data_IF_702788927229
#
_entry.id   IF_702788927229
#
_cell.length_a   1.000
_cell.length_b   1.000
_cell.length_c   1.000
_cell.angle_alpha   90.00
_cell.angle_beta   90.00
_cell.angle_gamma   90.00
#
_symmetry.space_group_name_H-M   'P 1'
#
loop_
_entity.id
_entity.type
_entity.pdbx_description
1 polymer ?
#
# COMPACT_ATOMS: atom_id res chain seq x y z
N UNK A 1 15.43 6.39 6.62
CA UNK A 1 15.81 5.77 5.16
C UNK A 1 15.09 4.81 4.62
N UNK A 2 14.07 4.56 3.55
CA UNK A 2 13.63 3.63 3.65
C UNK A 2 13.72 3.63 1.62
N UNK A 3 13.40 2.61 1.20
CA UNK A 3 12.92 2.58 -0.08
C UNK A 3 11.61 2.31 -0.31
N UNK A 4 11.03 2.76 -1.38
CA UNK A 4 9.73 2.80 -1.95
C UNK A 4 9.82 1.69 -3.27
N UNK A 5 9.40 0.81 -3.03
CA UNK A 5 9.74 -0.92 -4.26
C UNK A 5 8.60 -1.48 -4.42
N UNK A 6 7.54 -1.66 -3.19
CA UNK A 6 6.19 -1.28 -3.57
C UNK A 6 5.22 -0.85 -4.02
N UNK A 7 4.63 -1.56 -5.45
CA UNK A 7 3.83 -0.61 -5.94
C UNK A 7 2.27 -0.90 -6.34
N UNK A 8 1.29 -0.46 -5.79
CA UNK A 8 0.31 -0.64 -6.98
C UNK A 8 -0.23 -0.49 -8.27
N UNK A 9 -0.14 -1.32 -9.08
CA UNK A 9 -0.43 -0.93 -11.12
C UNK A 9 -2.11 -0.85 -10.94
N UNK A 10 -2.56 0.06 -11.66
CA UNK A 10 -3.89 -0.40 -11.56
C UNK A 10 -4.61 -0.15 -13.20
N UNK A 11 -5.63 -0.82 -13.72
CA UNK A 11 -5.88 0.18 -15.14
C UNK A 11 -6.80 0.80 -14.71
N UNK A 12 -7.08 1.21 -15.85
CA UNK A 12 -7.84 2.71 -15.88
C UNK A 12 -9.49 2.94 -15.23
N UNK A 13 -9.98 1.61 -15.34
CA UNK A 13 -11.23 1.42 -14.92
C UNK A 13 -11.14 1.65 -12.95
N UNK A 14 -9.94 0.79 -12.36
CA UNK A 14 -9.88 0.62 -11.18
C UNK A 14 -9.06 2.05 -10.52
N UNK A 15 -8.36 2.98 -11.47
CA UNK A 15 -8.09 4.19 -11.08
C UNK A 15 -8.93 4.89 -10.89
N UNK A 16 -10.03 5.09 -11.93
CA UNK A 16 -11.27 5.86 -11.75
C UNK A 16 -12.10 5.58 -10.57
N UNK A 17 -11.81 4.25 -9.95
CA UNK A 17 -12.59 4.06 -8.77
C UNK A 17 -11.74 4.09 -7.57
N UNK A 18 -10.69 4.45 -7.54
CA UNK A 18 -9.49 4.71 -6.24
C UNK A 18 -9.97 5.90 -5.52
N UNK A 19 -10.44 5.62 -4.37
CA UNK A 19 -11.17 6.25 -3.05
C UNK A 19 -9.93 6.40 -1.99
N UNK A 20 -8.80 5.80 -2.46
CA UNK A 20 -7.66 5.68 -0.97
C UNK A 20 -6.64 4.84 -1.41
N UNK A 21 -5.21 5.02 -1.30
CA UNK A 21 -3.90 4.26 -1.53
C UNK A 21 -3.16 5.10 -0.40
N UNK A 22 -2.58 4.21 0.80
CA UNK A 22 -1.88 4.39 2.05
C UNK A 22 -0.60 3.38 2.18
N UNK A 23 0.31 3.36 2.81
CA UNK A 23 1.34 2.71 3.91
C UNK A 23 0.99 2.44 4.96
N UNK A 24 0.56 1.48 5.19
CA UNK A 24 0.37 1.11 6.72
C UNK A 24 1.69 0.46 7.51
N UNK A 25 2.50 1.57 8.02
CA UNK A 25 3.63 1.66 9.07
C UNK A 25 3.50 1.43 10.21
N UNK A 26 2.26 0.97 10.42
CA UNK A 26 2.38 0.04 12.00
C UNK A 26 2.86 -1.09 11.98
N UNK A 27 2.21 -1.96 11.27
CA UNK A 27 2.97 -3.61 11.67
C UNK A 27 4.51 -3.50 11.56
N UNK A 28 5.28 -2.80 10.83
CA UNK A 28 6.72 -2.71 10.41
C UNK A 28 7.29 -2.46 11.77
N UNK A 29 6.59 -2.00 13.12
CA UNK A 29 7.06 -1.66 14.49
C UNK A 29 7.45 -2.65 15.17
N UNK A 30 6.37 -3.65 14.96
CA UNK A 30 6.33 -4.90 16.17
C UNK A 30 7.63 -6.04 15.63
N UNK A 31 8.10 -6.59 16.78
CA UNK A 31 8.77 -7.71 16.78
C UNK A 31 8.98 -8.77 15.47
N UNK A 32 10.06 -8.66 15.25
CA UNK A 32 10.21 -9.54 13.87
C UNK A 32 9.57 -9.30 12.60
N UNK A 33 8.93 -8.06 12.82
CA UNK A 33 8.44 -7.97 11.51
C UNK A 33 8.90 -8.05 10.52
N UNK A 34 8.34 -8.24 9.28
CA UNK A 34 8.87 -8.32 7.92
C UNK A 34 9.88 -6.56 7.43
N UNK A 35 10.63 -6.55 6.66
CA UNK A 35 11.72 -5.92 6.37
C UNK A 35 10.58 -4.55 5.26
N UNK A 36 9.27 -5.28 4.50
CA UNK A 36 8.50 -4.43 3.58
C UNK A 36 7.64 -3.84 5.07
N UNK A 37 6.95 -3.00 3.73
CA UNK A 37 5.91 -2.13 5.24
C UNK A 37 4.18 -2.64 4.29
N UNK A 38 3.57 -2.93 4.79
CA UNK A 38 2.11 -3.00 3.61
C UNK A 38 1.55 -2.11 2.74
N UNK A 39 1.86 -2.23 1.76
CA UNK A 39 0.62 -0.90 0.92
C UNK A 39 -0.80 -1.53 0.68
N UNK A 40 -1.23 -0.73 0.46
CA UNK A 40 -3.19 -0.79 0.16
C UNK A 40 -3.69 0.15 -0.32
N UNK A 41 -4.82 -0.11 -1.26
CA UNK A 41 -5.85 0.84 -1.99
C UNK A 41 -7.05 0.61 -1.91
N UNK A 42 -8.36 1.51 -1.70
CA UNK A 42 -9.29 1.08 -1.75
C UNK A 42 -9.66 1.25 -2.84
N UNK A 43 -10.86 0.77 -3.41
CA UNK A 43 -11.24 0.65 -5.00
C UNK A 43 -12.92 0.84 -4.68
N UNK A 44 -13.89 1.27 -5.04
CA UNK A 44 -15.15 1.83 -4.94
C UNK A 44 -15.51 0.74 -5.65
N UNK A 45 -16.48 0.09 -5.07
CA UNK A 45 -17.29 -1.38 -5.81
C UNK A 45 -19.13 -1.06 -6.26
#
# INVERSE_FOLDING_TARGET
NGLRIDHLLLSPQAADRLKKCDIDRVPRGKERASDHTPIWCEIEV
#
